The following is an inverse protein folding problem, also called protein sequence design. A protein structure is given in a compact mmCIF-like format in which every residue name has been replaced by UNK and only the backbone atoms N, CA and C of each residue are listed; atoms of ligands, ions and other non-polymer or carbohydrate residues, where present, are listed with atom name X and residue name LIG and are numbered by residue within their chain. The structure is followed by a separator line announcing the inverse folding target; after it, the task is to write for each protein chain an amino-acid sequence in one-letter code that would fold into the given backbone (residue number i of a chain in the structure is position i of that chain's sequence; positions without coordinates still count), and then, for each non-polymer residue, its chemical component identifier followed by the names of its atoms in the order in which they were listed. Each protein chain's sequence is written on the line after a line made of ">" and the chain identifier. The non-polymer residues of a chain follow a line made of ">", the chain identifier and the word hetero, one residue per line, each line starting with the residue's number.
data_IF_783059323242
#
_entry.id   IF_783059323242
#
_cell.length_a   1.000
_cell.length_b   1.000
_cell.length_c   1.000
_cell.angle_alpha   90.00
_cell.angle_beta   90.00
_cell.angle_gamma   90.00
#
_symmetry.space_group_name_H-M   'P 1'
#
loop_
_entity.id
_entity.type
_entity.pdbx_description
1 polymer ?
#
# COMPACT_ATOMS: atom_id res chain seq x y z
N UNK A 1 -10.18 13.23 -11.72
CA UNK A 1 -8.82 14.08 -12.58
C UNK A 1 -7.75 12.52 -12.90
N UNK A 2 -7.57 12.54 -14.29
CA UNK A 2 -6.62 11.34 -14.36
C UNK A 2 -5.29 11.25 -13.58
N UNK A 3 -4.41 12.46 -13.38
CA UNK A 3 -3.09 12.57 -12.53
C UNK A 3 -3.29 12.08 -11.49
N UNK A 4 -4.66 11.82 -10.54
CA UNK A 4 -4.83 11.49 -9.65
C UNK A 4 -4.23 10.14 -9.68
N UNK A 5 -4.53 9.26 -10.23
CA UNK A 5 -4.77 8.23 -10.73
C UNK A 5 -3.16 7.49 -11.21
N UNK A 6 -2.29 8.50 -10.97
CA UNK A 6 -1.02 8.17 -11.54
C UNK A 6 0.03 7.74 -10.81
N UNK A 7 -0.23 8.18 -9.13
CA UNK A 7 0.71 7.96 -7.77
C UNK A 7 -0.06 7.35 -6.89
N UNK A 8 -0.64 5.86 -6.81
CA UNK A 8 -1.43 5.33 -6.18
C UNK A 8 -0.77 5.34 -4.73
N UNK A 9 0.15 4.86 -4.40
CA UNK A 9 1.52 4.62 -3.62
C UNK A 9 1.11 5.90 -2.70
N UNK A 10 1.28 7.28 -3.01
CA UNK A 10 0.81 7.96 -1.98
C UNK A 10 -0.51 7.88 -1.38
N UNK A 11 -1.54 7.99 -2.19
CA UNK A 11 -2.75 7.51 -1.22
C UNK A 11 -2.84 6.35 -0.34
N UNK A 12 -2.11 5.62 -0.78
CA UNK A 12 -1.64 4.14 -0.14
C UNK A 12 -1.43 4.42 1.39
N UNK A 13 -0.39 5.41 1.67
CA UNK A 13 0.68 5.62 2.58
C UNK A 13 -0.90 6.85 3.54
N UNK A 14 -1.07 7.90 2.96
CA UNK A 14 -1.96 8.77 3.51
C UNK A 14 -3.65 7.85 4.07
N UNK A 15 -3.59 7.01 3.52
CA UNK A 15 -4.58 5.74 3.65
C UNK A 15 -4.71 5.15 4.59
N UNK A 16 -2.98 4.68 5.34
CA UNK A 16 -2.46 4.19 6.28
C UNK A 16 -2.24 4.78 7.49
N UNK A 17 -2.01 6.31 7.09
CA UNK A 17 -2.27 7.47 8.20
C UNK A 17 -2.83 7.23 8.90
N UNK A 18 -4.61 7.75 8.24
CA UNK A 18 -5.60 7.61 8.53
C UNK A 18 -6.36 7.19 9.55
N UNK A 19 -5.77 5.47 9.23
CA UNK A 19 -6.12 4.47 9.72
C UNK A 19 -5.48 4.08 11.28
N UNK A 20 -5.10 5.21 11.90
CA UNK A 20 -4.13 4.68 12.71
C UNK A 20 -4.65 4.44 14.43
N UNK A 21 -3.40 3.68 15.01
CA UNK A 21 -3.92 3.49 16.39
C UNK A 21 -3.52 3.85 17.53
N UNK A 22 -4.56 4.70 18.56
CA UNK A 22 -3.87 6.20 18.59
C UNK A 22 -3.08 4.82 20.20
N UNK A 23 -2.55 4.29 20.55
CA UNK A 23 -1.76 3.65 21.38
C UNK A 23 -0.32 2.19 20.91
N UNK A 24 -0.12 3.13 19.56
CA UNK A 24 1.21 2.02 19.13
C UNK A 24 2.71 2.70 19.72
N UNK A 25 3.38 2.47 19.96
CA UNK A 25 4.93 1.93 20.26
C UNK A 25 5.36 2.73 18.25
N UNK A 26 6.46 2.95 18.56
CA UNK A 26 6.84 3.08 16.86
C UNK A 26 6.85 2.40 15.88
N UNK A 27 6.39 3.23 14.83
CA UNK A 27 5.45 2.05 13.57
C UNK A 27 7.14 2.06 12.87
N UNK A 28 7.27 0.74 12.36
CA UNK A 28 8.23 1.00 11.20
C UNK A 28 7.32 0.34 9.65
N UNK A 29 7.51 1.09 8.96
CA UNK A 29 6.91 1.43 7.35
C UNK A 29 7.83 0.83 6.43
N UNK A 30 7.82 -0.22 5.84
CA UNK A 30 8.61 -0.46 4.62
C UNK A 30 7.87 0.13 3.51
N UNK A 31 8.73 0.80 2.09
CA UNK A 31 7.97 1.45 1.09
C UNK A 31 9.50 0.76 0.01
N UNK A 32 8.48 -0.26 -0.68
CA UNK A 32 9.10 -0.43 -1.89
C UNK A 32 9.66 0.27 -2.86
N UNK A 33 10.39 -0.55 -3.65
CA UNK A 33 10.68 0.70 -4.87
C UNK A 33 10.16 1.17 -6.12
N UNK A 34 8.65 0.00 -6.18
CA UNK A 34 7.51 0.51 -7.13
C UNK A 34 6.63 1.77 -5.91
N UNK A 35 6.39 1.43 -4.88
CA UNK A 35 5.91 2.26 -4.08
C UNK A 35 6.73 4.11 -3.72
N UNK A 36 7.55 4.08 -3.93
CA UNK A 36 8.27 4.40 -3.36
C UNK A 36 8.72 5.56 -4.68
N UNK A 37 8.34 4.99 -6.13
CA UNK A 37 8.39 5.93 -6.90
C UNK A 37 7.19 6.29 -7.44
N UNK A 38 5.85 5.67 -7.10
CA UNK A 38 4.79 5.92 -7.53
C UNK A 38 4.30 6.70 -6.53
N UNK A 39 4.55 7.49 -5.87
CA UNK A 39 4.04 8.63 -5.41
C UNK A 39 4.21 8.72 -4.05
N UNK A 40 5.13 8.47 -3.51
CA UNK A 40 5.62 8.56 -2.28
C UNK A 40 6.73 8.67 -1.52
N UNK A 41 6.72 10.19 -1.04
CA UNK A 41 8.02 11.22 -1.00
C UNK A 41 8.20 11.68 0.49
N UNK A 42 9.53 12.04 0.61
CA UNK A 42 9.46 12.51 2.38
C UNK A 42 8.77 13.39 2.31
N UNK A 43 7.68 14.31 1.62
CA UNK A 43 6.85 15.49 2.17
C UNK A 43 5.64 14.78 2.93
N UNK A 44 5.28 13.54 2.14
CA UNK A 44 4.24 12.42 2.60
C UNK A 44 4.06 11.72 3.59
N UNK A 45 5.60 11.44 4.21
CA UNK A 45 5.86 10.99 5.39
C UNK A 45 5.99 11.84 6.77
N UNK A 46 5.45 10.80 7.74
CA UNK A 46 4.78 11.68 9.09
C UNK A 46 5.79 11.59 10.17
N UNK A 47 6.19 12.76 10.94
CA UNK A 47 7.19 12.29 11.86
C UNK A 47 6.73 11.22 13.46
N UNK A 48 7.09 11.37 14.50
CA UNK A 48 7.11 10.15 15.23
C UNK A 48 5.11 9.52 15.50
N UNK A 49 4.74 8.61 15.43
CA UNK A 49 5.75 7.34 15.90
C UNK A 49 6.41 6.93 14.42
N UNK A 50 6.14 7.27 13.38
CA UNK A 50 6.44 6.57 12.57
C UNK A 50 8.04 7.02 11.37
N UNK A 51 8.75 5.73 11.24
CA UNK A 51 10.02 5.64 10.55
C UNK A 51 9.49 4.78 9.51
N UNK A 52 10.18 5.03 8.44
CA UNK A 52 10.10 4.79 7.09
C UNK A 52 11.50 4.31 6.41
N UNK A 53 11.68 3.00 5.99
CA UNK A 53 12.89 2.48 5.57
C UNK A 53 12.61 2.15 3.83
N UNK A 54 13.55 2.51 2.96
CA UNK A 54 13.10 1.84 1.81
C UNK A 54 14.61 1.41 0.87
N UNK A 55 14.97 0.44 2.12
CA UNK A 55 15.78 -0.44 1.61
C UNK A 55 15.86 -1.10 0.25
N UNK A 56 16.35 -1.50 -0.75
CA UNK A 56 16.09 -2.33 -1.72
C UNK A 56 16.63 -3.12 -1.88
N UNK A 57 16.27 -5.00 -2.05
CA UNK A 57 17.02 -6.10 -2.33
C UNK A 57 15.95 -6.87 -1.24
N UNK A 58 15.78 -6.52 -0.49
CA UNK A 58 15.43 -7.34 0.14
C UNK A 58 14.46 -8.77 -0.17
N UNK A 59 14.42 -9.86 0.13
CA UNK A 59 13.65 -11.04 -0.80
C UNK A 59 12.22 -11.05 0.35
N UNK A 60 11.14 -11.33 -0.54
CA UNK A 60 10.13 -11.88 -0.22
C UNK A 60 10.00 -12.52 1.03
N UNK A 61 11.08 -13.82 1.08
CA UNK A 61 10.70 -14.83 2.37
C UNK A 61 11.89 -14.12 3.58
N UNK A 62 12.87 -12.84 3.44
CA UNK A 62 13.44 -11.84 4.55
C UNK A 62 12.17 -11.13 5.20
N UNK A 63 11.30 -10.58 4.57
CA UNK A 63 10.48 -9.54 5.19
C UNK A 63 9.55 -10.27 6.51
N UNK A 64 9.53 -11.57 6.98
CA UNK A 64 8.85 -11.95 7.78
C UNK A 64 9.94 -12.10 8.64
N UNK A 65 11.24 -11.99 8.82
CA UNK A 65 11.92 -11.76 9.80
C UNK A 65 12.47 -10.51 10.06
N UNK A 66 12.06 -9.42 9.34
CA UNK A 66 12.48 -7.79 9.78
C UNK A 66 11.62 -7.33 10.77
N UNK A 67 11.61 -6.46 11.44
CA UNK A 67 10.50 -5.95 12.51
C UNK A 67 9.55 -4.46 11.69
N UNK A 68 9.41 -4.76 10.81
CA UNK A 68 8.25 -4.15 9.90
C UNK A 68 7.19 -4.52 10.28
N UNK A 69 6.06 -3.23 11.19
CA UNK A 69 4.35 -3.03 11.28
C UNK A 69 3.82 -2.90 10.43
N UNK A 70 4.33 -2.56 8.86
CA UNK A 70 3.60 -2.51 7.80
C UNK A 70 4.49 -2.18 6.69
N UNK A 71 4.00 -2.73 5.24
CA UNK A 71 4.75 -2.96 4.38
C UNK A 71 3.35 -2.11 3.44
N UNK A 72 4.24 -1.20 2.35
CA UNK A 72 3.20 -1.05 0.78
C UNK A 72 4.58 -1.35 -0.50
N UNK A 73 3.52 -2.58 -1.43
CA UNK A 73 4.61 -2.56 -2.26
C UNK A 73 2.99 -2.91 -3.05
N UNK A 74 3.82 -3.65 -4.54
CA UNK A 74 2.92 -3.83 -5.70
C UNK A 74 3.20 -5.22 -5.57
N UNK A 75 3.24 -6.16 -4.64
CA UNK A 75 2.87 -7.25 -4.68
C UNK A 75 1.60 -7.84 -3.38
N UNK A 76 1.29 -8.24 -3.93
CA UNK A 76 -0.40 -8.47 -3.48
C UNK A 76 -0.20 -9.82 -2.27
N UNK A 77 0.62 -10.33 -2.49
CA UNK A 77 1.13 -11.19 -1.50
C UNK A 77 2.95 -11.75 -0.71
N UNK A 78 2.54 -11.81 0.73
CA UNK A 78 4.53 -11.39 1.42
C UNK A 78 4.06 -12.37 2.68
N UNK A 79 4.56 -13.11 2.54
CA UNK A 79 4.89 -14.09 3.52
C UNK A 79 4.96 -13.65 5.18
N UNK A 80 4.50 -14.01 6.15
CA UNK A 80 4.53 -12.99 7.51
C UNK A 80 3.53 -11.68 7.20
N UNK A 81 3.10 -11.82 6.81
CA UNK A 81 1.92 -10.46 6.36
C UNK A 81 0.83 -10.56 5.66
N UNK A 82 -0.31 -10.04 6.10
CA UNK A 82 -1.61 -9.38 5.74
C UNK A 82 -2.06 -8.50 5.21
N UNK A 83 -2.44 -8.65 3.67
CA UNK A 83 -2.90 -7.75 3.02
C UNK A 83 -4.33 -7.16 3.58
N UNK A 84 -3.98 -5.77 3.97
CA UNK A 84 -4.79 -5.24 4.60
C UNK A 84 -5.81 -4.46 4.20
N UNK A 85 -5.76 -3.58 2.75
CA UNK A 85 -6.10 -2.90 1.40
C UNK A 85 -5.49 -2.80 0.38
N UNK A 86 -6.03 -2.24 -0.84
CA UNK A 86 -5.36 -1.54 -2.12
C UNK A 86 -5.59 -0.63 -2.45
N UNK A 87 -4.90 -0.33 -3.10
CA UNK A 87 -5.58 0.82 -3.74
C UNK A 87 -5.11 0.94 -5.19
N UNK A 88 -6.01 0.97 -6.12
CA UNK A 88 -6.42 0.77 -7.72
C UNK A 88 -5.38 1.86 -8.09
N UNK A 89 -4.79 1.96 -8.69
CA UNK A 89 -4.14 2.60 -10.22
C UNK A 89 -4.79 2.53 -11.33
N UNK A 90 -4.23 3.45 -12.42
CA UNK A 90 -4.22 3.22 -13.79
C UNK A 90 -3.98 2.31 -14.27
N UNK A 91 -4.77 1.64 -15.51
CA UNK A 91 -3.72 0.28 -15.65
C UNK A 91 -4.20 0.89 -17.52
N UNK A 92 -5.33 0.71 -18.02
CA UNK A 92 -5.19 1.03 -19.57
C UNK A 92 -6.91 2.16 -19.74
N UNK A 93 -6.37 2.76 -21.11
CA UNK A 93 -8.05 3.59 -21.78
C UNK A 93 -8.30 2.23 -22.78
N UNK A 94 -9.54 1.91 -22.10
CA UNK A 94 -10.47 1.73 -23.40
C UNK A 94 -11.24 2.37 -24.76
N UNK A 95 -11.40 1.99 -25.63
CA UNK A 95 -12.45 2.59 -26.64
C UNK A 95 -13.66 1.85 -26.41
N UNK A 96 -14.84 2.53 -26.79
CA UNK A 96 -16.11 1.57 -26.30
C UNK A 96 -17.02 2.27 -27.14
N UNK A 97 -18.40 1.47 -27.87
CA UNK A 97 -19.08 2.14 -28.52
C UNK A 97 -20.04 2.90 -28.10
N UNK A 98 -20.42 3.11 -26.92
CA UNK A 98 -21.25 3.86 -25.99
C UNK A 98 -20.76 5.03 -25.33
N UNK A 99 -21.84 6.11 -24.85
CA UNK A 99 -21.16 7.06 -24.43
C UNK A 99 -21.35 7.29 -23.02
N UNK A 100 -19.62 7.97 -22.33
CA UNK A 100 -18.67 8.20 -23.20
C UNK A 100 -17.74 7.12 -23.73
N UNK A 101 -17.08 7.69 -24.82
CA UNK A 101 -16.75 6.58 -25.88
C UNK A 101 -15.34 5.74 -25.69
N UNK A 102 -14.53 6.89 -24.17
CA UNK A 102 -13.38 6.32 -23.50
C UNK A 102 -13.93 5.77 -22.37
N UNK A 103 -13.28 4.96 -22.06
CA UNK A 103 -13.04 4.72 -20.64
C UNK A 103 -11.86 4.22 -20.08
N UNK A 104 -11.61 4.42 -18.67
CA UNK A 104 -10.38 4.51 -18.09
C UNK A 104 -10.32 2.99 -16.75
N UNK A 105 -9.77 2.40 -17.61
CA UNK A 105 -9.32 0.97 -16.38
C UNK A 105 -8.49 1.33 -15.39
N UNK A 106 -9.58 0.76 -14.16
CA UNK A 106 -8.15 1.01 -12.97
C UNK A 106 -7.91 -0.90 -12.50
N UNK A 107 -6.69 -0.64 -11.90
CA UNK A 107 -6.81 -2.33 -11.26
C UNK A 107 -5.77 -2.21 -9.96
N UNK A 108 -5.71 -2.94 -8.90
CA UNK A 108 -5.03 -2.78 -7.91
C UNK A 108 -3.86 -2.89 -8.31
N UNK A 109 -2.64 -1.80 -7.57
CA UNK A 109 -1.37 -1.34 -8.18
C UNK A 109 -0.70 -1.66 -6.70
N UNK A 110 -0.89 -1.53 -5.99
CA UNK A 110 -0.43 -1.09 -4.61
C UNK A 110 -1.26 -1.74 -3.35
N UNK A 111 -0.61 -2.49 -2.41
CA UNK A 111 -0.81 -3.50 -1.58
C UNK A 111 -0.28 -2.74 0.14
N UNK A 112 -1.67 -2.60 0.73
CA UNK A 112 -0.67 -2.11 2.04
C UNK A 112 -0.79 -3.60 3.04
N UNK A 113 0.37 -4.16 3.55
CA UNK A 113 0.26 -5.31 4.23
C UNK A 113 0.62 -4.53 5.91
N UNK A 114 0.30 -5.69 6.98
CA UNK A 114 0.33 -5.51 8.28
C UNK A 114 0.81 -6.68 8.43
N UNK A 115 2.05 -6.73 9.58
CA UNK A 115 2.62 -7.85 9.80
C UNK A 115 1.45 -8.57 10.82
N UNK A 116 1.85 -9.74 10.84
CA UNK A 116 0.63 -10.83 11.41
C UNK A 116 1.32 -10.79 12.70
N UNK A 117 2.37 -10.83 13.22
CA UNK A 117 3.25 -10.72 14.70
C UNK A 117 2.05 -10.03 15.28
N UNK A 118 1.76 -8.35 14.89
CA UNK A 118 1.23 -7.46 15.59
C UNK A 118 -0.61 -7.73 15.73
N UNK A 119 -1.15 -8.38 16.83
CA UNK A 119 -2.23 -8.54 17.52
C UNK A 119 -3.15 -7.66 16.93
N UNK A 120 -3.17 -6.20 17.66
CA UNK A 120 -3.81 -5.11 17.25
C UNK A 120 -4.12 -4.52 15.60
N UNK A 121 -3.32 -5.14 14.63
CA UNK A 121 -3.53 -4.66 13.80
C UNK A 121 -4.29 -6.12 12.88
N UNK A 122 -4.50 -6.99 13.54
CA UNK A 122 -4.97 -8.62 13.47
C UNK A 122 -6.27 -8.82 13.78
N UNK A 123 -6.39 -7.69 14.96
CA UNK A 123 -8.18 -7.82 15.44
C UNK A 123 -8.96 -6.69 14.95
N UNK A 124 -8.55 -5.87 13.98
CA UNK A 124 -9.16 -5.03 13.40
C UNK A 124 -9.97 -5.48 12.26
N UNK A 125 -10.60 -4.73 12.06
CA UNK A 125 -11.46 -5.02 10.32
C UNK A 125 -10.99 -4.05 9.32
N UNK A 126 -10.16 -4.55 8.40
CA UNK A 126 -9.56 -4.65 7.43
C UNK A 126 -10.33 -4.42 6.42
N UNK A 127 -10.34 -3.42 4.80
CA UNK A 127 -11.14 -3.73 4.02
C UNK A 127 -10.92 -4.94 3.09
N UNK A 128 -9.92 -5.70 3.27
CA UNK A 128 -9.24 -6.79 2.91
C UNK A 128 -8.84 -6.28 1.21
N UNK A 129 -7.84 -7.32 0.70
CA UNK A 129 -7.19 -7.15 -0.85
C UNK A 129 -7.64 -7.83 -1.35
N UNK A 130 -9.12 -7.92 -1.78
CA UNK A 130 -9.85 -8.76 -2.53
C UNK A 130 -9.59 -8.35 -4.25
N UNK A 131 -8.67 -9.38 -4.70
CA UNK A 131 -8.34 -9.47 -6.52
C UNK A 131 -9.58 -9.13 -6.89
N UNK A 132 -9.62 -8.08 -7.99
CA UNK A 132 -11.00 -7.92 -8.82
C UNK A 132 -10.95 -8.84 -9.74
N UNK A 133 -12.00 -9.70 -9.57
CA UNK A 133 -11.97 -10.93 -10.59
C UNK A 133 -12.48 -10.57 -11.50
#
# INVERSE_FOLDING_TARGET
>A
MASYENYPSGYALKALHGNMLNNLNEVHVHIDTFSAINGISRFGENDYPWRYSKEEGISLEEFQNQNFTFLLSERSDIKGFKCLFTVNGFSRVRLQSQFPPISLEKEPKVFVHGSIRNAEIMDRSWPQCNAIS
#
